data_IF_214001725544
#
_entry.id   IF_214001725544
#
_cell.length_a   1.000
_cell.length_b   1.000
_cell.length_c   1.000
_cell.angle_alpha   90.00
_cell.angle_beta   90.00
_cell.angle_gamma   90.00
#
_symmetry.space_group_name_H-M   'P 1'
#
loop_
_entity.id
_entity.type
_entity.pdbx_description
1 polymer ?
#
# COMPACT_ATOMS: atom_id res chain seq x y z
N UNK A 1 -15.36 28.08 0.29
CA UNK A 1 -14.92 28.71 -0.82
C UNK A 1 -15.61 28.31 -2.43
N UNK A 2 -16.39 29.07 -2.94
CA UNK A 2 -16.67 29.11 -4.39
C UNK A 2 -16.23 27.81 -5.35
N UNK A 3 -17.15 27.10 -5.78
CA UNK A 3 -16.91 26.30 -7.01
C UNK A 3 -17.83 26.42 -8.46
N UNK A 4 -17.02 27.53 -8.82
CA UNK A 4 -17.97 27.92 -10.18
C UNK A 4 -17.94 27.27 -11.49
N UNK A 5 -16.83 26.34 -11.45
CA UNK A 5 -16.24 25.33 -12.78
C UNK A 5 -16.80 24.29 -12.27
N UNK A 6 -18.17 23.85 -13.18
CA UNK A 6 -18.72 22.26 -13.14
C UNK A 6 -18.52 21.47 -14.68
N UNK A 7 -18.28 20.24 -14.26
CA UNK A 7 -17.70 19.06 -15.30
C UNK A 7 -19.37 19.13 -15.61
N UNK A 8 -19.38 18.79 -16.57
CA UNK A 8 -20.52 18.58 -17.29
C UNK A 8 -21.18 16.64 -17.57
N UNK A 9 -19.90 15.96 -17.50
CA UNK A 9 -19.73 14.61 -17.59
C UNK A 9 -20.40 13.86 -16.36
N UNK A 10 -19.49 14.32 -14.90
CA UNK A 10 -19.72 13.50 -13.60
C UNK A 10 -20.67 14.94 -12.69
N UNK A 11 -20.58 16.24 -13.11
CA UNK A 11 -21.22 17.13 -12.21
C UNK A 11 -20.69 17.63 -11.05
N UNK A 12 -18.82 17.16 -11.39
CA UNK A 12 -18.40 18.01 -9.82
C UNK A 12 -18.00 19.16 -10.06
N UNK A 13 -17.70 19.78 -9.02
CA UNK A 13 -17.85 20.96 -9.23
C UNK A 13 -15.95 21.60 -8.58
N UNK A 14 -15.36 22.48 -9.40
CA UNK A 14 -14.25 22.86 -8.96
C UNK A 14 -13.73 24.39 -8.60
N UNK A 15 -12.99 24.93 -8.14
CA UNK A 15 -12.47 26.63 -7.76
C UNK A 15 -12.24 26.87 -8.72
N UNK A 16 -11.27 26.34 -9.74
CA UNK A 16 -10.38 26.57 -10.54
C UNK A 16 -10.56 26.04 -12.27
N UNK A 17 -10.67 27.13 -12.90
CA UNK A 17 -10.62 26.38 -14.70
C UNK A 17 -10.09 25.31 -14.98
N UNK A 18 -8.67 25.50 -14.59
CA UNK A 18 -7.21 24.62 -14.89
C UNK A 18 -8.06 23.24 -13.84
N UNK A 19 -8.41 23.42 -13.03
CA UNK A 19 -8.72 21.94 -12.45
C UNK A 19 -9.81 21.16 -13.16
N UNK A 20 -10.84 21.69 -13.45
CA UNK A 20 -11.63 21.23 -14.39
C UNK A 20 -11.24 20.63 -15.56
N UNK A 21 -10.45 21.66 -16.81
CA UNK A 21 -9.96 21.27 -17.78
C UNK A 21 -9.10 19.99 -17.46
N UNK A 22 -8.10 19.75 -16.28
CA UNK A 22 -7.07 18.41 -15.86
C UNK A 22 -8.01 17.42 -15.50
N UNK A 23 -9.67 17.64 -14.97
CA UNK A 23 -10.10 16.64 -14.30
C UNK A 23 -10.87 16.08 -15.81
N UNK A 24 -11.52 16.77 -16.62
CA UNK A 24 -12.03 16.42 -18.06
C UNK A 24 -11.30 15.54 -19.00
N UNK A 25 -9.60 15.68 -18.54
CA UNK A 25 -9.38 14.18 -19.20
C UNK A 25 -9.13 12.78 -18.32
N UNK A 26 -10.18 13.21 -17.36
CA UNK A 26 -9.94 11.68 -16.80
C UNK A 26 -11.13 11.11 -17.81
N UNK A 27 -12.10 11.48 -18.33
CA UNK A 27 -13.27 11.06 -19.08
C UNK A 27 -12.74 11.40 -20.56
N UNK A 28 -11.60 11.69 -20.86
CA UNK A 28 -11.28 11.58 -22.72
C UNK A 28 -10.16 10.43 -22.71
N UNK A 29 -9.35 10.45 -21.14
CA UNK A 29 -8.33 9.64 -21.16
C UNK A 29 -7.11 9.93 -22.27
N UNK A 30 -7.18 11.59 -22.09
CA UNK A 30 -6.38 12.43 -22.48
C UNK A 30 -5.01 11.87 -21.71
N UNK A 31 -3.54 11.51 -22.20
CA UNK A 31 -2.48 11.78 -20.74
C UNK A 31 -1.60 12.30 -22.09
N UNK A 32 -1.27 13.88 -22.01
CA UNK A 32 -0.32 14.62 -22.87
C UNK A 32 1.03 14.67 -22.13
N UNK A 33 1.25 13.87 -20.62
CA UNK A 33 2.65 13.84 -20.26
C UNK A 33 3.43 12.85 -20.06
N UNK A 34 4.14 12.28 -21.65
CA UNK A 34 4.65 11.14 -21.35
C UNK A 34 6.42 11.28 -20.70
N UNK A 35 6.24 9.91 -19.75
CA UNK A 35 7.70 9.92 -19.23
C UNK A 35 8.75 9.60 -20.15
N UNK A 36 9.83 9.72 -20.53
CA UNK A 36 10.87 9.44 -21.68
C UNK A 36 11.75 8.34 -21.30
N UNK A 37 11.30 7.99 -20.13
CA UNK A 37 12.26 6.90 -19.71
C UNK A 37 11.38 5.45 -19.87
N UNK A 38 10.21 5.72 -19.47
CA UNK A 38 9.14 3.88 -19.62
C UNK A 38 7.66 4.33 -20.32
N UNK A 39 7.93 5.56 -21.22
CA UNK A 39 6.80 5.74 -22.42
C UNK A 39 5.17 5.80 -21.23
N UNK A 40 5.24 5.50 -19.80
CA UNK A 40 4.33 6.15 -19.20
C UNK A 40 4.06 7.66 -19.53
N UNK A 41 2.13 7.69 -19.39
CA UNK A 41 1.85 8.83 -19.81
C UNK A 41 0.67 9.32 -18.51
N UNK A 42 0.75 11.20 -18.54
CA UNK A 42 0.34 11.67 -17.18
C UNK A 42 -0.96 12.70 -17.59
N UNK A 43 -2.43 12.69 -16.99
CA UNK A 43 -2.88 13.23 -17.42
C UNK A 43 -2.37 14.80 -16.90
N UNK A 44 -1.47 15.30 -15.96
CA UNK A 44 -0.63 16.33 -15.35
C UNK A 44 0.72 16.28 -15.30
N UNK A 45 1.37 17.26 -15.75
CA UNK A 45 2.95 17.99 -15.56
C UNK A 45 3.12 17.47 -14.22
N UNK A 46 2.33 18.03 -12.97
CA UNK A 46 3.20 17.49 -11.59
C UNK A 46 3.18 15.90 -11.23
N UNK A 47 1.82 15.16 -11.58
CA UNK A 47 2.27 13.69 -11.73
C UNK A 47 3.11 13.11 -12.83
N UNK A 48 3.78 13.19 -13.61
CA UNK A 48 5.33 13.23 -14.50
C UNK A 48 5.80 13.45 -13.66
N UNK A 49 6.41 14.25 -13.09
CA UNK A 49 7.41 15.22 -12.26
C UNK A 49 7.41 14.22 -11.03
N UNK A 50 6.73 13.88 -10.34
CA UNK A 50 6.41 13.16 -9.22
C UNK A 50 6.38 11.52 -9.64
N UNK A 51 6.30 11.06 -10.82
CA UNK A 51 6.50 9.45 -11.42
C UNK A 51 8.07 9.79 -11.52
N UNK A 52 8.82 10.75 -11.91
CA UNK A 52 9.91 10.53 -12.21
C UNK A 52 11.17 10.22 -11.66
N UNK A 53 10.43 10.53 -10.06
CA UNK A 53 11.08 10.13 -8.86
C UNK A 53 11.45 8.93 -9.08
N UNK A 54 10.75 7.92 -9.46
CA UNK A 54 10.81 5.99 -9.40
C UNK A 54 12.14 5.81 -9.91
N UNK A 55 12.48 6.48 -11.43
CA UNK A 55 13.63 6.60 -11.97
C UNK A 55 15.17 7.04 -11.76
N UNK A 56 14.56 8.28 -11.13
CA UNK A 56 15.87 8.91 -10.38
C UNK A 56 16.55 8.39 -9.19
N UNK A 57 15.27 7.66 -8.27
CA UNK A 57 15.15 7.43 -7.10
C UNK A 57 15.85 8.13 -5.64
N UNK A 58 15.12 9.17 -6.44
CA UNK A 58 14.87 11.06 -5.88
C UNK A 58 13.93 10.30 -4.32
N UNK A 59 14.39 10.76 -3.09
CA UNK A 59 13.74 10.66 -2.09
C UNK A 59 14.02 11.97 -0.94
N UNK A 60 13.28 13.14 -1.36
CA UNK A 60 13.50 14.12 -0.91
C UNK A 60 12.99 14.57 0.42
N UNK A 61 12.33 13.70 1.20
CA UNK A 61 11.48 13.93 2.57
C UNK A 61 12.44 13.13 3.47
N UNK A 62 13.82 13.68 3.74
CA UNK A 62 14.56 12.79 5.34
C UNK A 62 14.06 12.60 6.25
N UNK A 63 13.67 11.83 6.97
CA UNK A 63 13.69 11.93 8.82
C UNK A 63 14.99 12.28 8.89
N UNK A 64 14.80 12.97 10.56
CA UNK A 64 15.83 13.48 10.98
C UNK A 64 16.63 12.90 12.13
N UNK A 65 15.34 11.69 12.34
CA UNK A 65 15.75 10.91 13.81
C UNK A 65 16.20 10.05 13.10
N UNK A 66 16.17 9.11 11.81
CA UNK A 66 17.08 8.22 11.44
C UNK A 66 17.81 8.23 10.27
N UNK A 67 17.65 9.16 9.58
CA UNK A 67 18.39 9.56 8.05
C UNK A 67 17.39 8.67 7.16
N UNK A 68 16.48 7.42 7.33
CA UNK A 68 15.56 7.24 6.22
C UNK A 68 15.05 8.26 5.28
N UNK A 69 15.50 8.46 3.88
CA UNK A 69 14.22 8.98 3.27
C UNK A 69 12.92 8.52 2.04
N UNK A 70 12.29 9.49 1.69
CA UNK A 70 11.27 9.11 1.37
C UNK A 70 11.06 9.80 0.11
N UNK A 71 10.08 9.35 -0.82
CA UNK A 71 9.77 9.87 -2.17
C UNK A 71 8.27 10.67 -2.21
N UNK A 72 8.00 10.90 -1.10
CA UNK A 72 6.19 11.44 -0.66
C UNK A 72 6.32 11.58 1.03
N UNK A 73 6.48 13.55 1.29
CA UNK A 73 6.04 13.73 2.63
C UNK A 73 5.29 12.92 3.46
N UNK A 74 4.07 12.57 2.84
CA UNK A 74 3.03 11.45 3.30
C UNK A 74 3.66 10.11 4.32
N UNK A 75 4.65 10.04 3.20
CA UNK A 75 5.18 8.74 4.12
C UNK A 75 6.53 8.45 5.03
N UNK A 76 7.50 10.28 5.09
CA UNK A 76 7.75 10.50 5.79
C UNK A 76 6.72 10.92 7.71
N UNK A 77 6.09 11.13 7.19
CA UNK A 77 4.91 11.77 8.48
C UNK A 77 4.40 10.03 8.92
N UNK A 78 4.28 9.50 8.42
CA UNK A 78 3.66 8.38 8.65
C UNK A 78 5.05 7.59 9.12
N UNK A 79 6.19 7.51 8.67
CA UNK A 79 6.93 6.81 9.66
C UNK A 79 7.54 7.32 10.71
N UNK A 80 7.10 8.60 10.91
CA UNK A 80 7.71 9.33 12.07
C UNK A 80 6.66 9.08 12.89
N UNK A 81 5.64 8.14 12.78
CA UNK A 81 4.67 8.09 14.19
C UNK A 81 5.09 6.48 14.24
N UNK A 82 5.70 6.25 13.72
CA UNK A 82 6.47 5.01 14.48
C UNK A 82 7.97 5.08 15.20
N UNK A 83 8.32 6.14 15.26
CA UNK A 83 9.41 6.61 16.55
C UNK A 83 8.95 7.08 17.42
N UNK A 84 7.43 7.54 17.44
CA UNK A 84 6.92 8.81 18.46
C UNK A 84 6.08 7.30 19.11
N UNK A 85 5.94 6.25 18.52
CA UNK A 85 4.85 5.53 18.88
C UNK A 85 2.99 5.64 18.96
N UNK A 86 2.67 6.60 18.39
CA UNK A 86 1.98 7.47 18.27
C UNK A 86 0.61 6.58 17.42
N UNK A 87 -0.78 6.43 18.10
CA UNK A 87 -1.55 5.61 17.40
C UNK A 87 -2.82 6.31 17.28
N UNK A 88 -2.88 7.55 16.22
CA UNK A 88 -4.17 8.42 16.12
C UNK A 88 -5.30 7.80 15.74
N UNK A 89 -5.37 6.64 14.95
CA UNK A 89 -6.65 5.94 14.70
C UNK A 89 -7.12 4.85 15.91
N UNK A 90 -8.17 5.27 16.30
CA UNK A 90 -9.13 4.43 17.18
C UNK A 90 -9.92 3.84 16.49
N UNK A 91 -10.40 2.30 17.21
CA UNK A 91 -11.25 1.87 16.87
C UNK A 91 -12.09 2.07 17.61
N UNK A 92 -14.06 2.57 17.38
CA UNK A 92 -14.75 2.69 18.11
C UNK A 92 -15.36 1.35 18.39
N UNK A 93 -15.20 0.41 17.63
CA UNK A 93 -15.69 -0.62 18.50
C UNK A 93 -15.19 -1.40 19.74
N UNK A 94 -13.81 -1.36 19.24
CA UNK A 94 -13.07 -2.06 20.71
C UNK A 94 -12.08 -1.38 21.41
N UNK A 95 -11.89 0.02 21.03
CA UNK A 95 -11.13 0.48 21.73
C UNK A 95 -9.56 0.59 21.10
N UNK A 96 -9.02 -0.51 20.22
CA UNK A 96 -8.07 -0.57 19.96
C UNK A 96 -7.32 0.47 19.02
N UNK A 97 -6.20 1.17 19.03
CA UNK A 97 -5.36 2.30 17.86
C UNK A 97 -4.79 1.74 17.25
N UNK A 98 -4.53 2.14 15.97
CA UNK A 98 -3.75 2.69 14.88
C UNK A 98 -2.84 3.25 14.41
N UNK A 99 -1.78 2.59 14.09
CA UNK A 99 -0.99 4.24 13.74
C UNK A 99 -0.98 4.47 12.14
N UNK A 100 -1.40 3.85 11.44
CA UNK A 100 -2.32 4.05 9.88
C UNK A 100 -3.84 3.35 9.74
N UNK A 101 -4.53 4.81 8.80
CA UNK A 101 -6.25 4.57 8.92
C UNK A 101 -6.44 3.37 7.86
N UNK A 102 -5.61 2.84 7.10
CA UNK A 102 -5.94 1.77 6.18
C UNK A 102 -5.78 0.29 7.18
N UNK A 103 -4.99 0.54 7.85
CA UNK A 103 -5.01 -0.36 8.86
C UNK A 103 -6.16 -0.50 9.97
N UNK A 104 -6.34 0.30 10.41
CA UNK A 104 -8.06 0.60 11.30
C UNK A 104 -8.54 -0.26 10.01
N UNK A 105 -9.59 0.74 9.36
CA UNK A 105 -10.49 0.12 8.28
C UNK A 105 -10.34 -1.60 7.81
N UNK A 106 -9.37 -2.01 7.47
CA UNK A 106 -8.64 -3.42 7.46
C UNK A 106 -9.44 -3.83 8.75
N UNK A 107 -9.19 -3.25 10.18
CA UNK A 107 -9.23 -3.91 11.11
C UNK A 107 -10.48 -4.09 11.88
N UNK A 108 -11.67 -2.77 11.29
CA UNK A 108 -13.01 -2.72 11.40
C UNK A 108 -13.85 -4.14 10.59
N UNK A 109 -13.40 -4.89 9.43
CA UNK A 109 -13.91 -6.17 9.00
C UNK A 109 -14.01 -7.07 10.15
N UNK A 110 -13.17 -6.93 11.31
CA UNK A 110 -13.52 -8.29 12.07
C UNK A 110 -14.79 -8.01 12.74
N UNK A 111 -15.48 -6.55 12.99
CA UNK A 111 -16.38 -6.25 13.57
C UNK A 111 -17.75 -6.75 13.01
N UNK A 112 -17.95 -6.07 11.63
CA UNK A 112 -18.69 -6.48 10.58
C UNK A 112 -18.78 -7.60 9.95
N UNK A 113 -17.70 -8.42 10.27
CA UNK A 113 -17.31 -9.82 9.61
C UNK A 113 -17.56 -9.98 7.99
N UNK A 114 -16.86 -8.38 7.23
CA UNK A 114 -16.80 -8.35 5.91
C UNK A 114 -15.74 -9.07 5.65
N UNK A 115 -16.04 -10.11 4.27
CA UNK A 115 -14.68 -11.08 3.58
C UNK A 115 -14.94 -10.79 2.40
N UNK A 116 -14.18 -9.27 2.10
CA UNK A 116 -14.35 -9.54 0.67
C UNK A 116 -13.25 -10.25 -0.15
N UNK A 117 -12.36 -10.73 0.13
CA UNK A 117 -11.39 -11.49 -0.40
C UNK A 117 -11.49 -12.98 -0.73
N UNK A 118 -12.43 -13.31 -1.31
CA UNK A 118 -12.77 -14.98 -1.93
C UNK A 118 -11.79 -15.94 -2.61
N UNK A 119 -11.55 -16.60 -2.07
CA UNK A 119 -10.67 -17.79 -2.55
C UNK A 119 -11.93 -18.63 -3.72
N UNK A 120 -11.49 -18.84 -5.08
CA UNK A 120 -12.11 -19.30 -5.59
C UNK A 120 -12.03 -21.07 -5.83
N UNK A 121 -10.83 -21.58 -5.44
CA UNK A 121 -10.23 -22.72 -5.31
C UNK A 121 -11.66 -23.41 -4.88
N UNK A 122 -11.79 -23.12 -3.28
CA UNK A 122 -12.82 -23.92 -2.36
C UNK A 122 -13.91 -22.87 -1.62
N UNK A 123 -13.87 -21.44 -2.24
CA UNK A 123 -14.84 -20.96 -1.64
C UNK A 123 -14.46 -20.27 -0.40
N UNK A 124 -13.75 -20.49 0.41
CA UNK A 124 -13.14 -19.57 1.54
C UNK A 124 -13.27 -18.08 1.76
N UNK A 125 -13.72 -17.18 2.33
CA UNK A 125 -13.52 -15.76 2.39
C UNK A 125 -12.75 -15.49 3.41
N UNK A 126 -11.91 -13.99 3.08
CA UNK A 126 -11.10 -13.42 4.04
C UNK A 126 -11.00 -11.95 4.47
N UNK A 127 -11.04 -11.75 5.27
CA UNK A 127 -10.81 -9.97 5.66
C UNK A 127 -9.70 -9.11 4.94
N UNK A 128 -8.56 -9.89 4.57
CA UNK A 128 -7.71 -9.47 4.34
C UNK A 128 -6.90 -10.16 2.77
N UNK A 129 -6.43 -9.55 1.74
CA UNK A 129 -6.08 -9.98 0.56
C UNK A 129 -5.06 -10.80 0.54
N UNK A 130 -3.59 -10.39 1.55
CA UNK A 130 -2.40 -10.81 2.38
C UNK A 130 -2.62 -12.68 2.90
N UNK A 131 -3.84 -12.68 3.32
CA UNK A 131 -4.53 -13.96 4.27
C UNK A 131 -5.01 -14.97 3.31
N UNK A 132 -6.05 -14.18 2.21
CA UNK A 132 -6.18 -15.24 0.68
C UNK A 132 -4.92 -15.46 0.17
N UNK A 133 -3.50 -15.10 -0.28
CA UNK A 133 -3.08 -14.52 -1.29
C UNK A 133 -2.23 -16.16 -0.46
N UNK A 134 -1.79 -15.88 1.07
CA UNK A 134 -1.07 -16.86 1.77
C UNK A 134 -1.79 -18.39 1.88
N UNK A 135 -3.30 -18.28 2.02
CA UNK A 135 -4.02 -19.22 1.92
C UNK A 135 -3.95 -20.03 0.41
N UNK A 136 -4.11 -19.37 -0.76
CA UNK A 136 -4.21 -19.94 -2.27
C UNK A 136 -2.49 -21.18 -1.99
N UNK A 137 -1.58 -21.15 -1.25
CA UNK A 137 -0.68 -21.58 -1.50
C UNK A 137 -1.13 -22.85 -0.69
N UNK A 138 -2.16 -23.47 -0.29
CA UNK A 138 -2.45 -24.27 0.58
C UNK A 138 -3.06 -25.19 -0.62
N UNK A 139 -3.51 -24.39 -1.60
CA UNK A 139 -3.85 -25.38 -3.10
C UNK A 139 -2.80 -25.60 -3.83
N UNK A 140 -1.79 -24.50 -4.06
CA UNK A 140 -0.45 -24.90 -5.21
C UNK A 140 0.68 -25.65 -4.61
N UNK A 141 0.70 -25.92 -3.13
CA UNK A 141 1.40 -26.73 -2.59
C UNK A 141 2.87 -25.61 -2.65
N UNK A 142 2.69 -24.60 -3.30
CA UNK A 142 3.74 -23.58 -3.42
C UNK A 142 4.37 -23.24 -1.77
N UNK A 143 6.18 -23.22 -1.94
CA UNK A 143 6.67 -22.92 -0.52
C UNK A 143 8.45 -22.14 -1.45
N UNK A 144 7.73 -21.17 -0.79
CA UNK A 144 8.70 -19.67 -1.37
C UNK A 144 9.77 -19.82 -0.93
N UNK A 145 10.07 -20.07 0.97
CA UNK A 145 10.93 -19.77 1.47
C UNK A 145 11.68 -20.80 1.93
N UNK A 146 13.32 -20.70 1.40
CA UNK A 146 14.06 -22.29 1.52
C UNK A 146 14.89 -21.61 2.48
N UNK A 147 15.24 -22.64 3.84
CA UNK A 147 16.04 -22.52 4.76
C UNK A 147 17.75 -23.32 3.79
N UNK A 148 18.41 -22.31 4.31
CA UNK A 148 19.91 -22.53 3.45
C UNK A 148 20.80 -23.44 4.17
N UNK A 149 20.73 -23.42 5.67
CA UNK A 149 21.26 -24.67 5.99
C UNK A 149 20.84 -26.16 5.50
N UNK A 150 19.41 -26.02 5.50
CA UNK A 150 18.97 -27.29 5.21
C UNK A 150 18.20 -28.03 4.05
N UNK A 151 18.29 -26.82 2.98
CA UNK A 151 17.64 -27.11 2.39
C UNK A 151 15.64 -26.87 2.04
N UNK A 152 15.56 -27.30 3.60
CA UNK A 152 14.01 -27.27 3.45
C UNK A 152 13.25 -26.25 3.19
N UNK A 153 11.32 -26.46 2.79
CA UNK A 153 11.25 -24.97 2.23
C UNK A 153 9.83 -25.02 3.16
N UNK A 154 9.52 -24.25 3.44
CA UNK A 154 8.35 -23.25 3.49
C UNK A 154 7.34 -22.73 3.38
N UNK A 155 6.13 -22.35 3.33
CA UNK A 155 4.72 -21.41 2.42
C UNK A 155 5.01 -20.10 3.28
N UNK A 156 5.12 -20.03 4.44
CA UNK A 156 5.40 -18.91 5.11
C UNK A 156 6.65 -18.67 5.95
N UNK A 157 6.97 -17.07 5.51
CA UNK A 157 8.62 -16.87 6.03
C UNK A 157 8.69 -17.45 8.02
N UNK A 158 7.15 -16.78 8.45
CA UNK A 158 7.67 -17.21 10.13
C UNK A 158 8.02 -18.59 10.23
N UNK A 159 7.43 -19.10 9.50
CA UNK A 159 7.88 -21.08 9.72
C UNK A 159 9.21 -20.98 9.56
N UNK A 160 9.45 -20.55 8.35
CA UNK A 160 11.18 -20.64 8.25
C UNK A 160 12.43 -20.05 9.37
N UNK A 161 11.50 -19.14 9.89
CA UNK A 161 12.48 -18.11 11.07
C UNK A 161 11.92 -19.10 12.14
N UNK A 162 11.11 -19.67 12.67
CA UNK A 162 11.02 -20.46 13.60
C UNK A 162 12.42 -21.74 13.40
N UNK A 163 12.11 -22.44 12.11
CA UNK A 163 12.85 -23.09 11.92
C UNK A 163 14.23 -23.42 11.80
N UNK A 164 14.57 -21.76 11.59
CA UNK A 164 16.41 -21.48 11.46
C UNK A 164 16.65 -21.50 12.74
N UNK A 165 15.87 -20.70 13.92
CA UNK A 165 16.05 -21.10 15.33
C UNK A 165 16.45 -22.50 16.15
N UNK A 166 16.28 -23.27 15.40
CA UNK A 166 16.38 -25.22 16.03
C UNK A 166 17.64 -25.16 15.20
N UNK A 167 18.35 -24.72 13.71
CA UNK A 167 19.76 -24.45 13.45
C UNK A 167 20.63 -24.04 14.48
N UNK A 168 20.28 -22.85 15.34
CA UNK A 168 21.45 -21.76 15.95
C UNK A 168 21.02 -22.66 17.09
N UNK A 169 20.11 -23.62 17.96
CA UNK A 169 20.33 -24.20 19.06
C UNK A 169 21.18 -25.71 18.77
N UNK A 170 21.98 -26.00 17.96
CA UNK A 170 22.40 -27.04 17.38
C UNK A 170 24.07 -26.27 17.13
N UNK A 171 24.52 -25.33 16.81
CA UNK A 171 25.61 -25.04 16.60
C UNK A 171 26.42 -24.63 18.10
N UNK A 172 27.55 -25.28 18.34
CA UNK A 172 28.13 -25.16 19.65
C UNK A 172 28.41 -23.85 19.51
#
# INVERSE_FOLDING_TARGET
GDRPYKCPDCGENFNQSSDLITHQRLHTGERPYTCTDCGKSFICRSNLISHQRIHTRERPYKCLDCGESFDWSSQLIKHQIFHTGEKPYKCLDCGKRFSDSSTLISHRRIHTGERPYKCLDCGKSFHQNSTLIRHRRTHTGEKPYKCLDCGKRFNQSSNLTTHQRLHMAQKP
#
